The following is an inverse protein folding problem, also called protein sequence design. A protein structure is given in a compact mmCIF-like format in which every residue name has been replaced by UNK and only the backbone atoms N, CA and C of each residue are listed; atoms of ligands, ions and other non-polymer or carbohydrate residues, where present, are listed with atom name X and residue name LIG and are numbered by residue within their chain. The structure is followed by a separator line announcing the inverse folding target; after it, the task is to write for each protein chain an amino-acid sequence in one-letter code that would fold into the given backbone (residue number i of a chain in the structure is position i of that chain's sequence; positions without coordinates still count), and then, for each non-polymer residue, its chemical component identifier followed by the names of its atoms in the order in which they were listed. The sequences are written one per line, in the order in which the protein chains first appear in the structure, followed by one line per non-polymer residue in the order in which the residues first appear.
data_IF_510086548291
#
_entry.id   IF_510086548291
#
_cell.length_a   1.000
_cell.length_b   1.000
_cell.length_c   1.000
_cell.angle_alpha   90.00
_cell.angle_beta   90.00
_cell.angle_gamma   90.00
#
_symmetry.space_group_name_H-M   'P 1'
#
loop_
_entity.id
_entity.type
_entity.pdbx_description
1 polymer ?
#
# COMPACT_ATOMS: atom_id res chain seq x y z
N UNK A 1 2.29 -48.61 -10.08
CA UNK A 1 3.00 -47.32 -11.27
C UNK A 1 2.16 -45.80 -10.25
N UNK A 2 2.52 -45.43 -9.65
CA UNK A 2 1.99 -43.78 -9.48
C UNK A 2 2.32 -43.00 -10.55
N UNK A 3 1.38 -42.66 -11.40
CA UNK A 3 0.74 -41.55 -12.59
C UNK A 3 1.57 -40.40 -11.43
N UNK A 4 2.12 -39.63 -11.82
CA UNK A 4 2.61 -38.05 -11.38
C UNK A 4 1.08 -37.60 -11.76
N UNK A 5 0.25 -37.15 -10.58
CA UNK A 5 -0.64 -35.97 -10.12
C UNK A 5 -0.52 -34.83 -11.48
N UNK A 6 -1.22 -34.25 -12.64
CA UNK A 6 -1.09 -33.67 -13.46
C UNK A 6 -0.89 -32.36 -12.92
N UNK A 7 0.34 -31.37 -13.55
CA UNK A 7 0.69 -30.10 -13.03
C UNK A 7 -0.80 -29.19 -13.11
N UNK A 8 -1.15 -28.57 -12.14
CA UNK A 8 -1.90 -27.66 -12.06
C UNK A 8 -1.49 -26.18 -12.66
N UNK A 9 -1.87 -25.76 -13.30
CA UNK A 9 -1.30 -24.54 -13.84
C UNK A 9 -1.58 -23.37 -12.95
N UNK A 10 -0.48 -22.48 -12.47
CA UNK A 10 -0.92 -21.67 -11.42
C UNK A 10 -0.34 -20.15 -12.36
N UNK A 11 -0.64 -19.20 -11.95
CA UNK A 11 0.05 -17.54 -11.92
C UNK A 11 0.40 -16.86 -10.61
N UNK A 12 1.69 -16.38 -10.13
CA UNK A 12 2.30 -15.88 -9.72
C UNK A 12 2.60 -14.76 -9.81
N UNK A 13 1.70 -13.33 -9.04
CA UNK A 13 2.38 -11.99 -8.99
C UNK A 13 2.67 -11.72 -7.72
N UNK A 14 3.58 -11.09 -8.26
CA UNK A 14 4.53 -10.86 -6.49
C UNK A 14 4.87 -9.37 -6.68
N UNK A 15 5.38 -8.86 -5.54
CA UNK A 15 6.58 -7.19 -5.67
C UNK A 15 7.29 -7.33 -7.26
N UNK A 16 7.67 -6.70 -7.63
CA UNK A 16 8.55 -6.19 -8.75
C UNK A 16 10.26 -6.29 -7.87
N UNK A 17 10.13 -6.29 -6.91
CA UNK A 17 12.12 -6.08 -6.13
C UNK A 17 11.69 -6.63 -4.35
N UNK A 18 12.03 -7.05 -3.78
CA UNK A 18 12.19 -7.51 -2.21
C UNK A 18 13.45 -7.09 -2.38
N UNK A 19 13.73 -6.83 -1.06
CA UNK A 19 14.77 -6.35 -0.22
C UNK A 19 15.25 -6.22 0.61
N UNK A 20 15.26 -7.66 1.49
CA UNK A 20 15.26 -8.25 2.69
C UNK A 20 17.13 -8.10 3.40
N UNK A 21 17.12 -7.91 4.90
CA UNK A 21 17.98 -7.68 5.45
C UNK A 21 17.82 -7.01 6.92
N UNK A 22 18.96 -7.10 8.24
CA UNK A 22 19.24 -6.24 9.29
C UNK A 22 19.20 -4.73 8.59
N UNK A 23 18.48 -3.46 8.59
CA UNK A 23 19.16 -2.10 8.12
C UNK A 23 18.28 -1.76 7.10
N UNK A 24 18.11 -2.45 6.11
CA UNK A 24 17.77 -2.09 4.60
C UNK A 24 16.39 -1.17 4.65
N UNK A 25 16.34 -0.95 5.12
CA UNK A 25 15.15 0.61 5.40
C UNK A 25 16.58 1.98 4.91
N UNK A 26 17.46 2.21 5.42
CA UNK A 26 18.29 2.74 4.48
C UNK A 26 18.81 3.12 3.31
N UNK A 27 17.90 2.26 2.59
CA UNK A 27 17.95 2.16 0.93
C UNK A 27 16.96 2.87 0.73
N UNK A 28 16.08 2.77 1.53
CA UNK A 28 14.69 3.14 1.30
C UNK A 28 14.68 4.68 0.51
N UNK A 29 15.47 5.78 0.85
CA UNK A 29 15.23 6.88 0.06
C UNK A 29 15.86 6.48 -1.20
N UNK A 30 16.92 6.10 -2.02
CA UNK A 30 17.46 5.87 -2.89
C UNK A 30 16.53 4.98 -3.73
N UNK A 31 15.91 4.22 -3.74
CA UNK A 31 14.67 3.94 -4.27
C UNK A 31 13.37 4.46 -4.28
N UNK A 32 13.34 5.35 -3.19
CA UNK A 32 12.12 6.15 -3.40
C UNK A 32 12.13 7.39 -4.88
N UNK A 33 13.65 8.09 -4.72
CA UNK A 33 14.22 8.91 -5.41
C UNK A 33 14.17 8.30 -6.85
N UNK A 34 14.30 7.04 -6.91
CA UNK A 34 13.79 6.33 -8.33
C UNK A 34 12.05 5.91 -8.87
N UNK A 35 11.36 6.26 -8.23
CA UNK A 35 10.46 6.10 -8.67
C UNK A 35 9.49 7.19 -8.48
N UNK A 36 9.97 8.55 -7.49
CA UNK A 36 9.25 9.43 -7.06
C UNK A 36 9.95 10.40 -6.71
N UNK A 37 9.00 11.86 -6.44
CA UNK A 37 9.76 12.75 -5.43
C UNK A 37 8.66 13.49 -4.57
N UNK A 38 7.61 13.14 -4.81
CA UNK A 38 6.84 13.50 -3.55
C UNK A 38 6.30 12.05 -3.10
N UNK A 39 6.26 11.38 -1.90
CA UNK A 39 5.65 10.51 -1.11
C UNK A 39 4.48 10.94 -0.47
N UNK A 40 3.40 10.01 -0.32
CA UNK A 40 3.04 9.86 1.25
C UNK A 40 3.13 8.73 2.03
N UNK A 41 3.35 8.95 3.14
CA UNK A 41 3.53 8.09 3.95
C UNK A 41 2.83 7.44 4.83
N UNK A 42 2.14 6.65 4.59
CA UNK A 42 1.54 6.04 5.06
C UNK A 42 2.29 4.93 6.45
N UNK A 43 1.72 5.53 7.40
CA UNK A 43 2.10 5.14 8.54
C UNK A 43 0.95 4.43 9.80
N UNK A 44 1.43 3.26 10.78
CA UNK A 44 0.84 2.97 11.92
C UNK A 44 0.27 4.37 12.57
N UNK A 45 -0.70 3.92 13.75
CA UNK A 45 -0.89 5.04 14.95
C UNK A 45 -0.10 5.70 15.51
N UNK A 46 1.45 5.10 15.29
CA UNK A 46 2.50 5.92 15.93
C UNK A 46 3.51 6.34 15.00
N UNK A 47 3.10 7.71 14.30
CA UNK A 47 4.30 8.25 13.45
C UNK A 47 5.43 8.23 13.46
N UNK A 48 6.06 8.86 14.83
CA UNK A 48 7.47 8.54 15.39
C UNK A 48 8.13 7.68 14.55
N UNK A 49 7.93 6.60 14.34
CA UNK A 49 8.73 5.28 14.30
C UNK A 49 8.81 5.07 12.87
N UNK A 50 8.56 6.34 12.15
CA UNK A 50 9.02 6.24 10.55
C UNK A 50 10.05 7.44 10.60
N UNK A 51 10.65 7.67 11.76
CA UNK A 51 11.58 9.14 11.59
C UNK A 51 13.04 8.86 10.90
N UNK A 52 13.37 7.57 11.19
CA UNK A 52 14.72 6.95 10.45
C UNK A 52 14.48 7.08 8.65
N UNK A 53 13.07 6.13 8.37
CA UNK A 53 12.40 6.45 6.95
C UNK A 53 12.52 8.02 6.31
N UNK A 54 12.06 8.93 7.03
CA UNK A 54 12.09 10.24 6.55
C UNK A 54 13.07 10.78 6.55
N UNK A 55 14.38 10.94 7.59
CA UNK A 55 15.44 11.14 7.54
C UNK A 55 16.16 10.55 5.65
N UNK A 56 16.10 9.26 5.85
CA UNK A 56 16.51 8.91 4.46
C UNK A 56 15.98 9.62 2.93
N UNK A 57 14.38 9.70 3.40
CA UNK A 57 14.08 10.44 2.16
C UNK A 57 14.34 11.31 2.25
N UNK A 58 14.22 12.47 2.80
CA UNK A 58 15.00 14.01 2.54
C UNK A 58 16.29 13.92 1.98
N UNK A 59 17.26 13.54 3.00
CA UNK A 59 18.33 12.72 2.28
C UNK A 59 18.46 12.57 0.45
N UNK A 60 18.00 11.70 0.06
CA UNK A 60 17.42 11.52 -1.04
C UNK A 60 16.46 12.57 -1.84
N UNK A 61 16.47 13.68 -1.27
CA UNK A 61 15.44 14.92 -2.22
C UNK A 61 14.37 14.12 -2.60
N UNK A 62 13.46 13.65 -1.79
CA UNK A 62 12.28 13.08 -1.69
C UNK A 62 11.24 13.59 -0.65
N UNK A 63 10.14 14.97 -1.12
CA UNK A 63 9.60 15.16 -0.31
C UNK A 63 8.82 14.25 0.46
N UNK A 64 8.20 14.22 1.77
CA UNK A 64 7.08 13.13 2.50
C UNK A 64 6.20 13.98 3.08
N UNK A 65 5.19 13.68 2.90
CA UNK A 65 3.59 14.04 3.73
C UNK A 65 3.25 12.24 4.26
N UNK A 66 3.40 12.97 5.73
CA UNK A 66 2.91 11.71 6.20
C UNK A 66 1.16 11.64 6.89
N UNK A 67 0.51 9.98 6.89
CA UNK A 67 -0.69 10.03 7.16
C UNK A 67 -0.50 8.78 8.15
N UNK A 68 -1.40 8.95 9.13
CA UNK A 68 -1.17 8.04 10.23
C UNK A 68 -2.55 7.22 10.02
N UNK A 69 -2.87 6.07 10.63
CA UNK A 69 -3.52 5.03 10.43
C UNK A 69 -3.64 4.46 11.59
N UNK A 70 -4.29 5.02 12.63
CA UNK A 70 -4.31 4.87 14.34
C UNK A 70 -5.42 3.38 14.02
N UNK A 71 -6.00 2.66 13.47
CA UNK A 71 -6.38 1.36 13.36
C UNK A 71 -6.88 0.77 11.93
N UNK A 72 -7.47 -0.28 12.08
CA UNK A 72 -8.04 -0.45 10.40
C UNK A 72 -8.27 0.41 9.55
N UNK A 73 -7.94 -0.11 8.38
CA UNK A 73 -8.31 0.72 7.35
C UNK A 73 -9.95 0.85 6.96
N UNK A 74 -10.45 2.16 6.86
CA UNK A 74 -11.91 1.94 6.94
C UNK A 74 -12.00 2.94 5.22
N UNK A 75 -12.97 2.91 5.04
CA UNK A 75 -13.23 3.66 3.53
C UNK A 75 -13.06 4.61 3.85
N UNK A 76 -13.64 5.36 4.57
CA UNK A 76 -13.43 7.37 5.67
C UNK A 76 -12.34 7.24 5.42
N UNK A 77 -11.37 6.47 6.12
CA UNK A 77 -9.92 7.06 5.85
C UNK A 77 -9.47 6.53 4.66
N UNK A 78 -9.65 5.59 3.82
CA UNK A 78 -8.83 5.61 2.57
C UNK A 78 -9.40 6.93 1.88
N UNK A 79 -10.37 7.25 1.60
CA UNK A 79 -10.45 8.43 1.27
C UNK A 79 -10.43 9.57 1.63
N UNK A 80 -9.64 9.90 2.91
CA UNK A 80 -9.00 10.62 3.67
C UNK A 80 -7.30 10.96 3.25
N UNK A 81 -7.19 9.72 2.84
CA UNK A 81 -5.96 9.19 2.65
C UNK A 81 -5.04 9.37 0.87
N UNK A 82 -6.11 8.73 0.50
CA UNK A 82 -6.13 9.50 -0.89
C UNK A 82 -6.91 11.05 -1.50
N UNK A 83 -7.33 11.39 -0.54
CA UNK A 83 -7.36 12.98 -0.83
C UNK A 83 -6.43 13.90 -0.63
N UNK A 84 -5.55 13.28 0.59
CA UNK A 84 -3.77 13.69 0.83
C UNK A 84 -3.09 13.91 0.03
N UNK A 85 -3.05 12.52 -0.42
CA UNK A 85 -2.03 12.05 -1.34
C UNK A 85 -2.36 12.85 -2.60
N UNK A 86 -3.71 13.39 -3.32
CA UNK A 86 -3.95 14.62 -4.26
C UNK A 86 -3.73 15.59 -4.10
N UNK A 87 -3.36 16.25 -2.68
CA UNK A 87 -3.62 17.08 -2.35
C UNK A 87 -1.51 17.64 -2.20
N UNK A 88 -1.11 16.43 -1.56
CA UNK A 88 0.17 16.87 -2.09
C UNK A 88 0.73 16.64 -3.24
N UNK A 89 0.03 15.98 -4.27
CA UNK A 89 0.78 15.62 -5.63
C UNK A 89 1.58 14.59 -6.04
N UNK A 90 1.33 13.68 -4.73
CA UNK A 90 2.21 12.74 -4.74
C UNK A 90 2.51 11.43 -5.64
N UNK A 91 3.83 11.38 -6.21
CA UNK A 91 3.82 10.81 -7.32
C UNK A 91 4.34 9.18 -7.37
N UNK A 92 3.77 8.61 -5.59
CA UNK A 92 4.95 7.70 -4.77
C UNK A 92 4.34 7.34 -3.78
N UNK A 93 3.84 6.30 -3.49
CA UNK A 93 2.59 6.01 -1.72
C UNK A 93 4.06 4.94 -1.03
N UNK A 94 4.40 5.31 0.09
CA UNK A 94 5.16 4.21 1.23
C UNK A 94 4.09 3.78 2.19
N UNK A 95 4.04 2.82 2.57
CA UNK A 95 2.93 2.01 3.45
C UNK A 95 4.61 1.93 4.57
N UNK A 96 4.83 2.32 5.76
CA UNK A 96 5.52 1.81 6.94
C UNK A 96 4.71 1.43 7.98
N UNK A 97 4.41 -0.02 8.34
CA UNK A 97 3.72 -0.32 9.23
C UNK A 97 3.25 -1.66 9.45
N UNK A 98 2.03 -2.12 9.65
CA UNK A 98 1.57 -3.34 9.81
C UNK A 98 0.60 -3.45 8.90
N UNK A 99 0.27 -4.88 8.72
CA UNK A 99 -0.97 -4.62 7.44
C UNK A 99 -2.01 -3.48 7.15
N UNK A 100 -2.71 -2.84 8.36
CA UNK A 100 -3.25 -1.90 8.11
C UNK A 100 -2.69 -0.71 7.30
N UNK A 101 -1.76 0.29 7.43
CA UNK A 101 -0.36 0.75 6.71
C UNK A 101 -0.53 0.30 5.49
N UNK A 102 0.43 -0.56 5.36
CA UNK A 102 0.43 -1.64 4.08
C UNK A 102 -0.66 -1.84 3.18
N UNK A 103 -2.35 -2.22 4.04
CA UNK A 103 -3.07 -2.25 2.85
C UNK A 103 -3.67 -0.52 2.51
N UNK A 104 -3.61 0.39 3.12
CA UNK A 104 -3.89 1.60 3.27
C UNK A 104 -2.97 2.50 2.05
N UNK A 105 -1.78 2.20 1.85
CA UNK A 105 -1.06 2.59 0.77
C UNK A 105 -1.18 1.87 -0.18
N UNK A 106 -1.61 0.70 -0.55
CA UNK A 106 -2.06 -0.30 -1.72
C UNK A 106 -3.34 0.66 -2.73
N UNK A 107 -4.40 0.81 -1.23
CA UNK A 107 -5.47 1.46 -2.33
C UNK A 107 -5.45 2.61 -2.14
N UNK A 108 -4.70 3.61 -1.64
CA UNK A 108 -4.18 5.17 -1.61
C UNK A 108 -3.37 5.12 -3.29
N UNK A 109 -2.91 4.09 -3.66
CA UNK A 109 -1.79 4.56 -4.70
C UNK A 109 -2.59 3.88 -6.28
N UNK A 110 -3.81 3.10 -5.79
CA UNK A 110 -4.47 2.77 -6.85
C UNK A 110 -5.86 4.31 -6.94
N UNK A 111 -5.96 4.17 -6.12
CA UNK A 111 -7.32 5.87 -6.58
C UNK A 111 -6.89 6.60 -6.49
N UNK A 112 -5.52 7.21 -6.71
CA UNK A 112 -4.96 8.46 -7.04
C UNK A 112 -4.93 8.76 -8.42
N UNK A 113 -4.72 7.19 -9.23
CA UNK A 113 -4.44 7.21 -10.38
C UNK A 113 -5.77 6.53 -11.00
N UNK A 114 -6.95 5.70 -10.51
CA UNK A 114 -7.54 5.68 -11.12
C UNK A 114 -9.31 6.49 -11.03
N UNK A 115 -9.05 7.20 -9.53
CA UNK A 115 -10.21 8.39 -9.39
C UNK A 115 -11.19 7.88 -8.76
N UNK A 116 -12.78 7.96 -8.68
CA UNK A 116 -13.73 7.22 -8.13
C UNK A 116 -13.52 6.90 -6.37
N UNK A 117 -14.46 6.34 -5.60
CA UNK A 117 -14.75 6.05 -4.57
C UNK A 117 -13.76 4.55 -4.24
N UNK A 118 -13.48 4.66 -3.11
CA UNK A 118 -13.37 3.12 -2.75
C UNK A 118 -14.35 2.24 -2.66
N UNK A 119 -15.47 2.34 -2.17
CA UNK A 119 -16.50 1.57 -3.01
C UNK A 119 -16.77 0.61 -4.69
N UNK A 120 -16.16 1.83 -5.05
CA UNK A 120 -16.39 1.37 -6.70
C UNK A 120 -15.61 0.41 -6.94
N UNK A 121 -14.46 -0.37 -6.19
CA UNK A 121 -13.83 -0.98 -6.68
C UNK A 121 -13.85 -2.33 -5.70
N UNK A 122 -14.18 -2.25 -4.45
CA UNK A 122 -14.29 -3.38 -3.22
C UNK A 122 -15.47 -4.55 -4.20
N UNK A 123 -14.85 -5.62 -3.93
CA UNK A 123 -15.17 -6.96 -4.22
C UNK A 123 -16.59 -7.16 -3.43
N UNK A 124 -17.08 -7.18 -2.17
CA UNK A 124 -18.21 -8.01 -1.79
C UNK A 124 -19.13 -6.99 -1.55
N UNK A 125 -19.20 -5.60 -0.97
CA UNK A 125 -20.02 -4.49 -0.63
C UNK A 125 -20.01 -3.19 -1.92
N UNK A 126 -18.90 -3.35 -2.81
CA UNK A 126 -19.08 -2.26 -3.71
C UNK A 126 -19.72 -2.66 -5.15
N UNK A 127 -19.24 -1.80 -5.73
CA UNK A 127 -19.49 -2.07 -7.65
C UNK A 127 -19.18 -3.03 -8.23
N UNK A 128 -17.53 -3.26 -7.68
CA UNK A 128 -16.51 -4.63 -8.25
C UNK A 128 -16.03 -3.93 -9.87
N UNK A 129 -15.57 -2.74 -10.03
CA UNK A 129 -15.24 -1.99 -10.99
C UNK A 129 -13.66 -2.49 -11.33
N UNK A 130 -13.79 -2.54 -12.37
CA UNK A 130 -11.70 -2.86 -12.31
C UNK A 130 -10.54 -1.80 -12.62
N UNK A 131 -9.77 -1.86 -11.98
CA UNK A 131 -9.01 -0.75 -12.18
C UNK A 131 -8.27 -0.21 -13.14
N UNK A 132 -8.22 0.14 -14.05
CA UNK A 132 -7.98 0.60 -15.39
C UNK A 132 -6.69 0.91 -15.78
N UNK A 133 -6.53 1.65 -14.96
CA UNK A 133 -4.91 2.44 -14.77
C UNK A 133 -3.98 1.65 -13.49
N UNK A 134 -2.39 1.28 -13.99
CA UNK A 134 -1.60 1.42 -13.19
C UNK A 134 -2.06 1.87 -12.03
N UNK A 135 -1.72 1.55 -11.04
CA UNK A 135 -0.92 2.49 -9.53
C UNK A 135 0.27 3.11 -9.49
N UNK A 136 0.13 4.23 -8.55
CA UNK A 136 1.30 5.24 -8.37
C UNK A 136 2.05 3.56 -8.20
N UNK A 137 3.82 4.13 -7.85
CA UNK A 137 4.79 3.06 -7.15
C UNK A 137 4.35 2.72 -6.16
N UNK A 138 4.54 1.53 -5.22
CA UNK A 138 4.35 1.51 -3.76
C UNK A 138 5.71 1.12 -3.12
N UNK A 139 5.88 1.44 -2.12
CA UNK A 139 7.13 0.87 -1.63
C UNK A 139 6.88 0.13 0.06
N UNK A 140 6.20 -1.21 0.04
CA UNK A 140 6.12 -1.58 1.41
C UNK A 140 7.01 -1.83 2.36
N UNK A 141 6.87 -1.00 3.61
CA UNK A 141 7.82 -1.37 4.24
C UNK A 141 7.18 -2.25 5.90
N UNK A 142 7.09 -3.60 5.82
CA UNK A 142 6.39 -3.97 7.30
C UNK A 142 7.31 -3.74 7.91
N UNK A 143 6.68 -3.24 9.15
CA UNK A 143 7.22 -3.27 10.56
C UNK A 143 6.43 -4.37 11.44
N UNK A 144 5.68 -5.20 10.95
CA UNK A 144 4.81 -6.51 11.96
C UNK A 144 5.63 -7.85 10.57
N UNK A 145 5.84 -8.29 11.30
CA UNK A 145 5.30 -9.91 10.88
C UNK A 145 4.32 -11.02 10.80
N UNK A 146 4.06 -11.21 9.40
CA UNK A 146 3.13 -12.36 9.50
C UNK A 146 1.80 -11.70 8.57
N UNK A 147 1.76 -10.75 8.05
CA UNK A 147 0.40 -10.20 7.55
C UNK A 147 0.41 -10.40 5.92
N UNK A 148 1.93 -10.27 5.89
CA UNK A 148 1.81 -11.11 3.77
C UNK A 148 1.60 -9.49 3.08
N UNK A 149 1.04 -8.67 3.84
CA UNK A 149 0.40 -7.45 2.94
C UNK A 149 1.21 -6.95 1.49
N UNK A 150 2.98 -6.99 2.50
CA UNK A 150 3.92 -6.43 1.62
C UNK A 150 4.40 -7.42 0.38
N UNK A 151 3.75 -8.57 0.28
CA UNK A 151 3.56 -9.18 -0.89
C UNK A 151 2.19 -9.64 -1.79
N UNK A 152 1.02 -9.51 -1.20
CA UNK A 152 0.01 -9.30 -1.92
C UNK A 152 -0.24 -7.89 -2.49
N UNK A 153 -1.31 -8.41 -3.89
CA UNK A 153 -2.17 -7.17 -4.89
C UNK A 153 -3.32 -6.89 -4.06
N UNK A 154 -3.85 -7.44 -2.89
CA UNK A 154 -4.75 -6.89 -2.80
C UNK A 154 -4.87 -6.17 -1.22
N UNK A 155 -5.46 -5.39 -1.17
CA UNK A 155 -5.89 -3.94 0.17
C UNK A 155 -7.14 -4.84 0.87
N UNK A 156 -7.19 -4.90 2.22
CA UNK A 156 -8.14 -4.99 2.95
C UNK A 156 -8.76 -4.27 3.45
N UNK A 157 -10.09 -3.65 3.35
CA UNK A 157 -10.62 -2.25 3.55
C UNK A 157 -12.07 -3.01 4.51
N UNK A 158 -11.99 -1.85 5.67
CA UNK A 158 -13.47 -2.06 6.52
C UNK A 158 -14.43 -1.13 6.17
N UNK A 159 -15.80 -1.84 6.28
CA UNK A 159 -16.94 -1.03 6.47
C UNK A 159 -17.40 -1.01 7.34
N UNK A 160 -17.74 -0.38 8.33
CA UNK A 160 -17.92 -0.13 9.69
C UNK A 160 -20.01 -0.60 9.12
N UNK A 161 -20.19 0.10 8.49
CA UNK A 161 -21.44 0.67 7.36
C UNK A 161 -22.00 -0.68 7.21
N UNK A 162 -21.41 -1.59 6.71
CA UNK A 162 -21.74 -2.97 6.08
C UNK A 162 -21.04 -3.89 7.31
N UNK A 163 -20.81 -3.53 8.38
CA UNK A 163 -20.23 -4.52 9.42
C UNK A 163 -19.05 -5.84 8.62
N UNK A 164 -18.66 -5.41 8.04
CA UNK A 164 -17.49 -6.50 6.82
C UNK A 164 -16.32 -5.90 6.45
N UNK A 165 -15.41 -6.88 6.14
CA UNK A 165 -14.47 -6.13 5.09
C UNK A 165 -14.58 -7.15 4.06
N UNK A 166 -13.73 -5.82 2.95
CA UNK A 166 -13.77 -6.42 1.65
C UNK A 166 -12.20 -6.30 0.65
N UNK A 167 -11.64 -7.20 -0.18
CA UNK A 167 -10.88 -6.71 -0.51
C UNK A 167 -11.34 -5.73 -1.77
N UNK A 168 -9.92 -4.67 -2.03
CA UNK A 168 -9.68 -4.07 -3.49
C UNK A 168 -8.59 -4.99 -3.57
N UNK A 169 -8.52 -5.31 -5.54
CA UNK A 169 -7.28 -6.06 -6.15
C UNK A 169 -6.99 -5.06 -7.09
N UNK A 170 -5.57 -5.02 -7.40
CA UNK A 170 -4.99 -4.34 -8.71
C UNK A 170 -4.31 -5.40 -9.73
#
# INVERSE_FOLDING_TARGET
MNQPSPAIPFELAGPRRVVFGPGTVHQAGALAAGLGRRALVVTGGNPSRASVLLEHLRAAGVEAKVFAVPGEPTIELIRAAAAAAKAHSSDLIIGFGGGSALDTAKAVAALVTNGGDPLDYMESFGRRQPLMRSSLPVIAIPTTAGTGSEVTRNAVIGSPEHGAKASMRS
#
